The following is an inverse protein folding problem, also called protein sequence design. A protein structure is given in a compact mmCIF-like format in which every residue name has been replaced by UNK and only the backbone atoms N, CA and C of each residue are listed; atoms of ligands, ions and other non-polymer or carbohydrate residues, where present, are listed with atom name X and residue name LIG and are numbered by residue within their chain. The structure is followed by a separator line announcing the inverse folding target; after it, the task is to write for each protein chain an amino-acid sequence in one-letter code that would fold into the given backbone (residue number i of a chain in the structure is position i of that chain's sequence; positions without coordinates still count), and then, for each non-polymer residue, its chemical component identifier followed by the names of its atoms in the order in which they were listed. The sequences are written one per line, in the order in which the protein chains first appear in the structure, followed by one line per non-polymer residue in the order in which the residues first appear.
data_IF_915760169414
#
_entry.id   IF_915760169414
#
_cell.length_a   1.000
_cell.length_b   1.000
_cell.length_c   1.000
_cell.angle_alpha   90.00
_cell.angle_beta   90.00
_cell.angle_gamma   90.00
#
_symmetry.space_group_name_H-M   'P 1'
#
loop_
_entity.id
_entity.type
_entity.pdbx_description
1 polymer ?
#
# COMPACT_ATOMS: atom_id res chain seq x y z
N UNK A 1 -13.68 8.53 10.00
CA UNK A 1 -13.50 9.73 9.20
C UNK A 1 -12.16 9.80 10.25
N UNK A 2 -11.16 10.09 9.68
CA UNK A 2 -10.01 10.82 10.52
C UNK A 2 -10.08 12.61 10.76
N UNK A 3 -9.60 12.84 11.87
CA UNK A 3 -9.47 14.50 11.64
C UNK A 3 -8.19 14.68 11.15
N UNK A 4 -8.39 15.57 10.25
CA UNK A 4 -7.10 16.62 9.47
C UNK A 4 -6.48 17.18 10.66
N UNK A 5 -5.39 17.00 10.79
CA UNK A 5 -4.39 18.42 11.70
C UNK A 5 -4.10 19.54 10.75
N UNK A 6 -4.97 20.59 10.90
CA UNK A 6 -4.72 22.03 10.56
C UNK A 6 -3.29 22.68 10.82
N UNK A 7 -3.09 23.67 9.95
CA UNK A 7 -1.50 24.43 9.79
C UNK A 7 -0.78 24.68 10.78
N UNK A 8 -1.82 25.12 12.35
CA UNK A 8 -1.16 25.60 13.37
C UNK A 8 -1.57 25.13 14.44
N UNK A 9 -1.99 23.65 14.48
CA UNK A 9 -2.72 22.50 15.56
C UNK A 9 -1.07 22.43 16.12
N UNK A 10 -0.80 22.82 17.42
CA UNK A 10 -0.13 22.31 18.21
C UNK A 10 0.08 20.80 18.54
N UNK A 11 1.28 20.35 17.86
CA UNK A 11 1.83 18.60 17.89
C UNK A 11 2.27 18.47 19.21
N UNK A 12 1.67 17.85 20.02
CA UNK A 12 1.94 17.18 21.56
C UNK A 12 2.78 15.69 21.19
N UNK A 13 4.07 16.14 21.13
CA UNK A 13 4.91 14.63 20.59
C UNK A 13 4.87 13.57 21.95
N UNK A 14 4.54 12.97 21.87
CA UNK A 14 3.92 11.60 22.61
C UNK A 14 5.30 10.50 22.33
N UNK A 15 5.92 9.76 23.37
CA UNK A 15 7.08 8.57 23.19
C UNK A 15 6.65 8.19 21.73
N UNK A 16 5.87 6.85 21.85
CA UNK A 16 5.09 6.30 20.65
C UNK A 16 5.31 6.79 19.30
N UNK A 17 4.74 8.53 19.18
CA UNK A 17 4.75 9.26 18.06
C UNK A 17 6.03 9.52 17.56
N UNK A 18 7.19 9.93 18.52
CA UNK A 18 8.49 10.19 18.20
C UNK A 18 9.13 9.06 17.76
N UNK A 19 9.07 7.63 18.07
CA UNK A 19 9.47 6.65 17.79
C UNK A 19 9.26 6.26 16.69
N UNK A 20 7.76 6.09 16.32
CA UNK A 20 7.03 6.18 14.67
C UNK A 20 7.73 6.74 14.13
N UNK A 21 7.54 8.41 14.19
CA UNK A 21 8.56 9.19 13.09
C UNK A 21 10.28 8.90 12.95
N UNK A 22 10.93 8.33 13.72
CA UNK A 22 11.95 8.18 13.55
C UNK A 22 12.28 6.81 12.78
N UNK A 23 11.19 5.75 13.53
CA UNK A 23 11.35 4.47 12.76
C UNK A 23 10.96 4.45 11.07
N UNK A 24 9.94 5.23 10.82
CA UNK A 24 9.60 5.45 9.34
C UNK A 24 10.88 6.39 8.27
N UNK A 25 11.67 7.49 8.87
CA UNK A 25 12.87 7.92 8.91
C UNK A 25 13.74 7.02 8.26
N UNK A 26 14.01 5.92 9.03
CA UNK A 26 15.14 5.20 9.22
C UNK A 26 14.67 4.36 7.86
N UNK A 27 13.76 4.10 7.96
CA UNK A 27 12.97 2.50 6.75
C UNK A 27 12.64 3.44 5.34
N UNK A 28 12.54 4.53 4.96
CA UNK A 28 12.82 5.45 4.28
C UNK A 28 13.84 5.94 3.33
N UNK A 29 15.11 5.87 4.46
CA UNK A 29 16.29 5.82 3.90
C UNK A 29 16.98 4.25 3.68
N UNK A 30 16.18 2.89 4.03
CA UNK A 30 16.59 2.14 3.70
C UNK A 30 16.17 1.55 2.17
N UNK A 31 14.46 1.81 2.02
CA UNK A 31 14.15 1.27 1.12
C UNK A 31 14.43 1.87 -0.62
N UNK A 32 14.74 0.22 -1.22
CA UNK A 32 15.23 0.50 -2.26
C UNK A 32 14.48 1.07 -3.25
N UNK A 33 15.26 2.10 -4.18
CA UNK A 33 14.98 3.10 -5.02
C UNK A 33 13.76 2.21 -5.74
N UNK A 34 12.76 3.27 -5.91
CA UNK A 34 10.97 3.02 -7.04
C UNK A 34 11.83 3.05 -8.32
N UNK A 35 11.24 1.80 -8.74
CA UNK A 35 11.76 1.60 -10.20
C UNK A 35 10.64 2.75 -10.94
N UNK A 36 11.22 3.33 -12.33
CA UNK A 36 10.07 4.13 -13.18
C UNK A 36 9.06 3.02 -13.67
N UNK A 37 7.71 3.74 -13.37
CA UNK A 37 6.73 3.30 -14.15
C UNK A 37 6.27 3.13 -15.95
N UNK A 38 6.21 1.75 -16.04
CA UNK A 38 6.43 2.01 -17.62
C UNK A 38 4.94 1.58 -18.33
N UNK A 39 4.38 2.21 -18.11
CA UNK A 39 2.91 2.28 -18.92
C UNK A 39 2.18 0.46 -19.68
N UNK A 40 3.47 0.75 -20.54
CA UNK A 40 3.18 -0.83 -21.47
C UNK A 40 3.23 -1.74 -21.16
N UNK A 41 3.85 -1.97 -20.06
CA UNK A 41 4.56 -3.49 -19.63
C UNK A 41 3.34 -3.86 -18.66
N UNK A 42 2.93 -4.63 -17.76
CA UNK A 42 2.40 -5.32 -16.89
C UNK A 42 2.77 -5.15 -15.41
N UNK A 43 1.40 -4.76 -14.65
CA UNK A 43 1.85 -4.46 -13.48
C UNK A 43 1.35 -5.42 -12.89
N UNK A 44 2.39 -6.13 -11.54
CA UNK A 44 2.07 -7.24 -10.31
C UNK A 44 1.69 -6.82 -9.27
N UNK A 45 0.61 -6.43 -8.51
CA UNK A 45 0.26 -6.06 -7.21
C UNK A 45 -0.10 -7.25 -6.24
N UNK A 46 0.92 -6.63 -5.25
CA UNK A 46 0.74 -7.46 -4.17
C UNK A 46 0.18 -6.69 -2.90
N UNK A 47 -1.23 -7.50 -2.38
CA UNK A 47 -2.01 -6.54 -1.01
C UNK A 47 -1.83 -7.86 0.11
N UNK A 48 -1.16 -6.57 1.29
CA UNK A 48 -1.99 -7.70 2.56
C UNK A 48 -2.41 -6.81 3.58
N UNK A 49 -3.43 -7.61 4.79
CA UNK A 49 -3.86 -6.81 5.51
C UNK A 49 -3.56 -7.24 6.91
N UNK A 50 -3.50 -6.19 7.91
CA UNK A 50 -2.92 -6.00 9.01
C UNK A 50 -3.77 -5.33 10.01
N UNK A 51 -3.96 -5.76 11.05
CA UNK A 51 -4.58 -4.56 11.72
C UNK A 51 -5.63 -3.87 11.59
N UNK A 52 -6.26 -3.85 10.25
CA UNK A 52 -7.43 -2.86 9.61
C UNK A 52 -6.24 -2.18 9.03
N UNK A 53 -5.34 -2.37 8.35
CA UNK A 53 -4.21 -1.39 7.73
C UNK A 53 -4.28 -2.14 6.58
N UNK A 54 -4.24 -1.62 5.22
CA UNK A 54 -4.01 -2.45 3.91
C UNK A 54 -2.61 -1.99 3.56
N UNK A 55 -1.91 -2.79 2.99
CA UNK A 55 -0.79 -2.61 2.61
C UNK A 55 -0.43 -3.39 1.28
N UNK A 56 -0.07 -2.29 0.36
CA UNK A 56 -0.02 -3.10 -1.25
C UNK A 56 1.15 -2.43 -1.52
N UNK A 57 2.01 -3.39 -2.72
CA UNK A 57 3.55 -3.27 -3.43
C UNK A 57 3.06 -3.50 -5.23
N UNK A 58 2.77 -2.48 -5.36
CA UNK A 58 3.03 -2.28 -7.13
C UNK A 58 4.22 -2.48 -7.47
N UNK A 59 4.56 -3.83 -8.89
CA UNK A 59 5.85 -4.37 -8.66
C UNK A 59 5.52 -4.13 -10.43
N UNK A 60 6.52 -4.06 -10.90
CA UNK A 60 6.59 -4.40 -12.75
C UNK A 60 8.25 -5.06 -12.91
N UNK A 61 8.02 -6.12 -13.69
CA UNK A 61 9.10 -6.76 -14.40
C UNK A 61 10.05 -5.84 -15.29
N UNK A 62 11.44 -5.85 -14.61
CA UNK A 62 12.49 -5.17 -14.91
C UNK A 62 13.56 -6.67 -15.07
N UNK A 63 13.55 -6.89 -16.31
CA UNK A 63 14.01 -8.01 -16.86
C UNK A 63 13.71 -9.63 -16.30
N UNK A 64 14.11 -10.14 -15.65
CA UNK A 64 13.83 -11.77 -15.18
C UNK A 64 13.65 -11.12 -13.64
N UNK A 65 13.62 -9.51 -12.90
CA UNK A 65 13.41 -9.47 -11.69
C UNK A 65 12.43 -8.58 -11.54
N UNK A 66 11.27 -9.07 -10.42
CA UNK A 66 9.92 -8.02 -9.74
C UNK A 66 10.81 -6.56 -9.43
N UNK A 67 10.72 -5.47 -9.67
CA UNK A 67 11.18 -4.47 -9.07
C UNK A 67 9.69 -3.25 -8.80
N UNK A 68 9.75 -3.10 -7.18
CA UNK A 68 8.45 -2.21 -6.76
C UNK A 68 8.69 -0.64 -7.78
N UNK A 69 7.64 -0.57 -7.89
CA UNK A 69 7.22 0.69 -8.61
C UNK A 69 6.31 1.73 -7.76
N UNK A 70 5.49 1.60 -7.12
CA UNK A 70 5.12 1.81 -5.63
C UNK A 70 4.73 1.08 -4.68
N UNK A 71 4.55 2.01 -3.10
CA UNK A 71 3.77 1.64 -1.90
C UNK A 71 2.40 2.13 -1.93
N UNK A 72 1.62 1.50 -1.25
CA UNK A 72 0.12 1.97 -0.91
C UNK A 72 0.12 1.72 0.41
N UNK A 73 -0.62 1.99 1.60
CA UNK A 73 -0.97 2.27 2.56
C UNK A 73 -2.50 2.69 2.79
N UNK A 74 -3.49 1.93 3.34
CA UNK A 74 -4.69 2.63 3.83
C UNK A 74 -5.40 2.22 4.95
N UNK A 75 -5.89 3.07 5.66
CA UNK A 75 -6.51 2.20 6.81
C UNK A 75 -7.87 1.77 5.82
N UNK A 76 -8.65 0.77 6.52
CA UNK A 76 -10.04 0.38 6.03
C UNK A 76 -10.53 -0.12 6.87
N UNK A 77 -11.94 0.16 6.59
CA UNK A 77 -13.12 0.67 7.20
C UNK A 77 -13.68 -0.32 8.82
N UNK A 78 -13.08 -0.11 9.55
CA UNK A 78 -13.10 -0.75 10.77
C UNK A 78 -14.80 -1.47 10.93
N UNK A 79 -15.64 -1.26 10.58
CA UNK A 79 -16.84 -1.46 10.71
C UNK A 79 -16.87 -3.03 9.46
N UNK A 80 -15.98 -3.13 8.69
CA UNK A 80 -15.95 -4.65 7.83
C UNK A 80 -15.65 -5.37 8.69
N UNK A 81 -16.41 -6.81 8.63
CA UNK A 81 -15.69 -8.26 8.97
C UNK A 81 -14.16 -8.18 8.66
N UNK A 82 -13.55 -8.95 8.90
CA UNK A 82 -11.83 -8.80 8.44
C UNK A 82 -12.01 -9.82 7.05
N UNK A 83 -13.45 -11.13 7.04
CA UNK A 83 -13.14 -11.40 5.74
C UNK A 83 -13.35 -10.79 4.49
N UNK A 84 -14.23 -9.10 4.77
CA UNK A 84 -14.37 -8.05 3.73
C UNK A 84 -13.92 -7.31 3.78
N UNK A 85 -12.96 -6.89 4.71
CA UNK A 85 -11.53 -6.22 4.99
C UNK A 85 -10.34 -6.61 3.73
N UNK A 86 -10.11 -7.98 3.75
CA UNK A 86 -9.46 -8.87 2.57
C UNK A 86 -9.47 -8.32 0.86
N UNK A 87 -11.27 -8.31 0.55
CA UNK A 87 -11.69 -7.75 -0.48
C UNK A 87 -11.56 -6.78 -0.26
N UNK A 88 -11.80 -5.60 0.13
CA UNK A 88 -11.59 -4.48 -0.12
C UNK A 88 -10.80 -3.70 -0.21
N UNK A 89 -9.44 -4.35 0.87
CA UNK A 89 -7.78 -3.79 0.54
C UNK A 89 -7.99 -4.19 -1.24
N UNK A 90 -8.25 -5.32 -1.99
CA UNK A 90 -7.62 -5.36 -3.26
C UNK A 90 -8.60 -4.32 -4.12
N UNK A 91 -9.75 -4.11 -4.16
CA UNK A 91 -10.13 -3.03 -4.88
C UNK A 91 -9.95 -1.60 -4.69
N UNK A 92 -9.70 -1.74 -3.75
CA UNK A 92 -9.24 0.56 -3.50
C UNK A 92 -8.03 0.32 -4.36
N UNK A 93 -7.36 -0.57 -4.18
CA UNK A 93 -5.68 0.01 -4.83
C UNK A 93 -5.86 -0.57 -6.21
N UNK A 94 -6.84 -0.97 -6.62
CA UNK A 94 -7.33 -1.26 -8.71
C UNK A 94 -7.96 0.12 -9.10
N UNK A 95 -8.74 0.80 -7.83
CA UNK A 95 -8.91 2.05 -8.54
C UNK A 95 -8.50 3.07 -9.67
N UNK A 96 -7.04 2.86 -9.98
CA UNK A 96 -5.85 3.89 -10.54
C UNK A 96 -5.24 2.57 -11.69
N UNK A 97 -5.64 1.86 -11.35
CA UNK A 97 -5.20 0.66 -12.28
C UNK A 97 -6.26 0.05 -13.05
N UNK A 98 -6.42 0.57 -14.72
CA UNK A 98 -7.75 -0.38 -14.91
C UNK A 98 -6.97 -1.90 -15.83
N UNK A 99 -8.26 -2.97 -15.44
CA UNK A 99 -7.83 -4.26 -16.02
C UNK A 99 -6.73 -4.61 -16.81
N UNK A 100 -6.30 -5.74 -16.02
CA UNK A 100 -6.09 -7.24 -16.65
C UNK A 100 -5.69 -8.46 -15.39
N UNK A 101 -6.68 -8.91 -14.65
CA UNK A 101 -6.10 -9.54 -13.60
C UNK A 101 -7.53 -10.23 -13.48
N UNK A 102 -8.16 -11.18 -15.10
CA UNK A 102 -8.78 -12.07 -14.75
C UNK A 102 -8.87 -13.28 -15.81
N UNK A 103 -7.41 -13.86 -15.22
CA UNK A 103 -6.66 -14.40 -16.30
C UNK A 103 -5.74 -15.55 -15.18
N UNK A 104 -6.20 -16.06 -14.28
CA UNK A 104 -5.58 -17.29 -13.26
C UNK A 104 -6.36 -17.64 -12.42
N UNK A 105 -7.59 -18.06 -12.12
CA UNK A 105 -8.31 -18.89 -11.00
C UNK A 105 -9.50 -19.68 -12.01
N UNK A 106 -8.80 -20.83 -12.70
CA UNK A 106 -9.50 -21.43 -13.46
C UNK A 106 -8.43 -22.50 -14.16
N UNK A 107 -8.01 -23.63 -13.42
CA UNK A 107 -7.36 -24.96 -14.14
C UNK A 107 -7.22 -25.52 -12.98
N UNK A 108 -7.63 -26.53 -12.57
CA UNK A 108 -7.37 -27.85 -12.00
C UNK A 108 -6.74 -28.58 -11.07
#
# INVERSE_FOLDING_TARGET
VGKWLKSCDKIEWAEEEAEAFVNIKVQLSLVPTLGLPVPTKPFVQMVDEKNGFMTSVLLQHHGDRLRPVAYFSSKLDPCLPQCLRAVASDSVSTGNARADAAAKATAD
#
